data_IF_126104238383
#
_entry.id   IF_126104238383
#
_cell.length_a   1.000
_cell.length_b   1.000
_cell.length_c   1.000
_cell.angle_alpha   90.00
_cell.angle_beta   90.00
_cell.angle_gamma   90.00
#
_symmetry.space_group_name_H-M   'P 1'
#
loop_
_entity.id
_entity.type
_entity.pdbx_description
1 polymer ?
#
# COMPACT_ATOMS: atom_id res chain seq x y z
N UNK A 1 -1.43 3.37 13.15
CA UNK A 1 -1.23 3.28 14.55
C UNK A 1 -2.51 1.71 15.16
N UNK A 2 -1.81 1.45 16.17
CA UNK A 2 -0.48 0.48 16.22
C UNK A 2 1.04 0.96 16.46
N UNK A 3 1.91 0.42 16.08
CA UNK A 3 3.18 0.75 16.10
C UNK A 3 3.53 1.19 14.70
N UNK A 4 2.18 1.87 13.76
CA UNK A 4 2.59 2.81 12.93
C UNK A 4 2.51 1.78 11.15
N UNK A 5 2.90 0.48 11.63
CA UNK A 5 2.52 -0.46 10.14
C UNK A 5 1.49 -1.15 10.37
N UNK A 6 1.18 -2.07 9.19
CA UNK A 6 0.30 -3.51 9.36
C UNK A 6 0.39 -4.66 10.23
N UNK A 7 2.10 -4.74 10.52
CA UNK A 7 1.93 -5.95 10.56
C UNK A 7 1.49 -6.59 12.63
N UNK A 8 0.81 -5.65 13.46
CA UNK A 8 0.09 -5.97 14.41
C UNK A 8 -1.24 -6.43 14.40
N UNK A 9 -1.63 -5.67 12.85
CA UNK A 9 -3.31 -6.54 12.08
C UNK A 9 -2.95 -7.70 11.69
N UNK A 10 -1.91 -8.28 11.44
CA UNK A 10 -1.61 -9.26 10.52
C UNK A 10 -1.12 -10.53 11.72
N UNK A 11 -0.54 -10.25 12.92
CA UNK A 11 -0.45 -10.96 14.03
C UNK A 11 -2.13 -11.78 14.80
N UNK A 12 -2.85 -10.25 14.74
CA UNK A 12 -4.18 -10.19 14.85
C UNK A 12 -5.34 -11.26 14.44
N UNK A 13 -4.64 -11.07 13.12
CA UNK A 13 -5.99 -11.51 12.39
C UNK A 13 -5.53 -13.14 12.11
N UNK A 14 -3.93 -13.46 12.78
CA UNK A 14 -3.38 -15.23 12.33
C UNK A 14 -3.73 -15.67 13.69
N UNK A 15 -4.03 -15.30 14.52
CA UNK A 15 -4.12 -15.44 15.83
C UNK A 15 -6.23 -15.76 15.61
N UNK A 16 -6.62 -15.06 15.56
CA UNK A 16 -8.15 -15.33 14.73
C UNK A 16 -8.64 -16.49 14.45
N UNK A 17 -7.51 -16.49 13.15
CA UNK A 17 -7.59 -17.57 11.95
C UNK A 17 -8.56 -17.65 11.05
N UNK A 18 -8.69 -17.85 9.73
CA UNK A 18 -9.34 -17.76 9.01
C UNK A 18 -10.73 -19.32 8.85
N UNK A 19 -11.86 -18.88 8.31
CA UNK A 19 -13.01 -19.38 8.21
C UNK A 19 -13.20 -19.11 6.75
N UNK A 20 -13.45 -20.46 5.85
CA UNK A 20 -13.80 -20.62 4.78
C UNK A 20 -14.93 -20.67 4.71
N UNK A 21 -15.73 -19.88 3.45
CA UNK A 21 -17.45 -20.35 3.30
C UNK A 21 -17.61 -20.09 2.22
N UNK A 22 -18.38 -21.13 2.01
CA UNK A 22 -19.42 -21.56 0.64
C UNK A 22 -19.59 -20.68 -0.19
N UNK A 23 -18.78 -19.50 -0.72
CA UNK A 23 -18.91 -19.08 -1.77
C UNK A 23 -17.57 -18.72 -2.21
N UNK A 24 -17.65 -18.72 -4.00
CA UNK A 24 -16.72 -17.90 -4.13
C UNK A 24 -15.93 -16.81 -4.44
N UNK A 25 -14.84 -16.82 -4.24
CA UNK A 25 -14.20 -15.73 -4.11
C UNK A 25 -13.98 -14.56 -5.04
N UNK A 26 -14.53 -13.69 -5.45
CA UNK A 26 -14.60 -12.20 -6.36
C UNK A 26 -13.00 -11.49 -6.70
N UNK A 27 -12.42 -10.94 -7.56
CA UNK A 27 -11.66 -10.26 -7.99
C UNK A 27 -11.85 -9.31 -9.17
N UNK A 28 -11.42 -7.97 -8.71
CA UNK A 28 -11.34 -6.68 -10.21
C UNK A 28 -10.45 -7.39 -10.94
N UNK A 29 -10.55 -7.45 -12.38
CA UNK A 29 -9.34 -7.81 -13.56
C UNK A 29 -9.27 -6.87 -14.38
N UNK A 30 -8.14 -5.98 -14.01
CA UNK A 30 -7.74 -4.98 -15.06
C UNK A 30 -7.75 -5.22 -16.43
N UNK A 31 -8.78 -4.86 -17.89
CA UNK A 31 -9.27 -4.79 -18.69
C UNK A 31 -8.05 -4.19 -19.50
N UNK A 32 -7.76 -2.42 -19.09
CA UNK A 32 -7.50 -1.76 -20.12
C UNK A 32 -6.41 -0.92 -19.02
N UNK A 33 -5.37 -0.05 -19.50
CA UNK A 33 -4.62 0.93 -18.55
C UNK A 33 -5.40 1.65 -18.49
N UNK A 34 -5.32 2.44 -16.34
CA UNK A 34 -6.08 3.38 -16.49
C UNK A 34 -5.42 3.95 -15.73
N UNK A 35 -5.02 5.16 -16.06
CA UNK A 35 -4.07 6.44 -15.22
C UNK A 35 -4.62 7.99 -14.88
N UNK A 36 -3.93 7.51 -13.77
CA UNK A 36 -4.15 9.28 -13.17
C UNK A 36 -3.11 10.01 -13.04
N UNK A 37 -2.60 11.43 -13.27
CA UNK A 37 -1.40 12.41 -13.55
C UNK A 37 -1.87 13.22 -12.36
N UNK A 38 -0.85 14.01 -11.69
CA UNK A 38 -0.93 15.25 -11.57
C UNK A 38 0.41 15.99 -11.04
N UNK A 39 0.64 17.00 -12.46
CA UNK A 39 2.17 17.66 -12.21
C UNK A 39 2.91 16.31 -12.77
N UNK A 40 4.05 15.85 -11.74
CA UNK A 40 5.29 14.88 -12.69
C UNK A 40 5.13 13.39 -12.27
N UNK A 41 3.62 13.24 -10.99
CA UNK A 41 3.24 12.27 -10.35
C UNK A 41 2.36 11.67 -11.11
N UNK A 42 2.08 10.30 -10.97
CA UNK A 42 1.27 9.05 -11.60
C UNK A 42 1.15 8.13 -10.32
N UNK A 43 0.21 7.97 -10.92
CA UNK A 43 -0.54 6.07 -10.48
C UNK A 43 -1.26 5.71 -11.30
N UNK A 44 -1.25 4.53 -11.30
CA UNK A 44 -1.67 3.50 -12.88
C UNK A 44 -2.27 2.41 -12.26
N UNK A 45 -2.86 1.76 -13.13
CA UNK A 45 -3.84 -0.17 -12.47
C UNK A 45 -2.82 -0.46 -14.79
N UNK A 46 -2.78 -1.54 -14.97
CA UNK A 46 -2.53 -1.72 -15.90
C UNK A 46 -2.92 -3.68 -16.11
N UNK A 47 -3.23 -4.16 -17.14
CA UNK A 47 -3.65 -5.72 -17.42
C UNK A 47 -2.27 -6.25 -16.77
N UNK A 48 -2.98 -7.24 -16.25
CA UNK A 48 -1.71 -8.64 -15.85
C UNK A 48 -2.59 -9.38 -15.30
N UNK A 49 -1.54 -10.53 -15.60
CA UNK A 49 -2.03 -12.07 -14.72
C UNK A 49 -1.52 -12.65 -14.02
N UNK A 50 -0.59 -11.12 -13.33
CA UNK A 50 -0.20 -11.28 -12.10
C UNK A 50 -0.07 -10.14 -10.67
N UNK A 51 -0.63 -10.35 -9.96
CA UNK A 51 -0.32 -9.18 -9.18
C UNK A 51 0.52 -7.86 -8.57
N UNK A 52 1.29 -6.90 -9.35
CA UNK A 52 2.07 -6.39 -8.54
C UNK A 52 2.07 -5.03 -7.92
N UNK A 53 2.75 -4.28 -7.47
CA UNK A 53 3.04 -3.30 -6.50
C UNK A 53 4.48 -2.74 -7.00
N UNK A 54 4.52 -1.34 -7.98
CA UNK A 54 5.83 -1.36 -8.19
C UNK A 54 5.34 0.44 -7.53
N UNK A 55 6.68 1.19 -7.18
CA UNK A 55 6.05 1.96 -6.27
C UNK A 55 7.08 2.74 -6.13
N UNK A 56 7.48 4.23 -6.66
CA UNK A 56 8.83 4.89 -6.75
C UNK A 56 8.64 5.99 -5.82
N UNK A 57 9.01 7.07 -5.11
CA UNK A 57 9.18 7.96 -4.55
C UNK A 57 10.24 8.81 -4.71
N UNK A 58 10.37 10.09 -4.31
CA UNK A 58 11.15 11.37 -4.78
C UNK A 58 10.89 12.48 -3.64
N UNK A 59 11.49 12.48 -2.54
CA UNK A 59 11.44 13.39 -1.42
C UNK A 59 13.11 13.88 -1.34
N UNK A 60 12.10 15.41 -1.48
CA UNK A 60 13.85 16.53 -1.71
C UNK A 60 13.81 16.34 0.33
N UNK A 61 14.49 15.58 0.49
CA UNK A 61 15.33 15.43 2.07
C UNK A 61 15.87 14.05 2.08
N UNK A 62 17.22 14.81 2.74
CA UNK A 62 18.38 13.46 2.83
C UNK A 62 18.40 12.64 2.78
N UNK A 63 17.67 11.68 3.77
CA UNK A 63 17.23 10.59 4.52
C UNK A 63 16.34 9.87 3.47
N UNK A 64 15.24 10.36 2.74
CA UNK A 64 14.49 9.53 2.45
C UNK A 64 14.93 9.70 0.50
N UNK A 65 15.15 10.98 0.33
CA UNK A 65 15.67 10.63 -1.12
C UNK A 65 14.82 10.21 -2.14
N UNK A 66 15.21 9.93 -3.42
CA UNK A 66 14.40 8.72 -4.57
C UNK A 66 15.11 7.11 -3.54
N UNK A 67 13.83 6.38 -3.99
CA UNK A 67 13.62 5.31 -3.26
C UNK A 67 12.47 4.38 -4.21
N UNK A 68 13.08 3.09 -4.47
CA UNK A 68 11.80 2.25 -4.95
C UNK A 68 11.27 0.92 -4.22
N UNK A 69 10.33 0.49 -4.49
CA UNK A 69 10.31 -0.91 -3.86
C UNK A 69 9.17 -1.35 -5.10
N UNK A 70 9.64 -2.63 -5.58
CA UNK A 70 8.54 -3.65 -6.27
C UNK A 70 8.24 -4.70 -5.39
N UNK A 71 7.25 -4.92 -5.56
CA UNK A 71 6.39 -5.84 -4.75
C UNK A 71 5.84 -7.24 -5.98
N UNK A 72 5.92 -8.15 -5.47
CA UNK A 72 4.59 -9.03 -6.43
C UNK A 72 4.11 -9.97 -4.97
N UNK A 73 2.81 -10.04 -5.17
CA UNK A 73 1.69 -10.33 -4.20
C UNK A 73 1.78 -11.63 -3.81
N UNK A 74 2.13 -11.66 -2.23
CA UNK A 74 2.36 -12.70 -1.83
C UNK A 74 1.87 -13.03 -0.25
N UNK A 75 0.90 -13.90 0.74
CA UNK A 75 1.03 -13.40 2.04
C UNK A 75 2.49 -13.79 2.58
N UNK A 76 2.99 -14.40 2.62
CA UNK A 76 4.41 -14.85 3.21
C UNK A 76 5.39 -13.41 2.42
N UNK A 77 5.51 -12.92 1.92
CA UNK A 77 6.17 -11.74 1.21
C UNK A 77 5.32 -10.52 1.83
N UNK A 78 3.96 -10.59 1.79
CA UNK A 78 3.68 -9.31 2.47
C UNK A 78 4.10 -9.15 3.94
N UNK A 79 3.97 -10.42 4.60
CA UNK A 79 4.17 -10.18 6.12
C UNK A 79 6.03 -9.54 6.21
N UNK A 80 6.97 -10.40 5.30
CA UNK A 80 8.12 -10.63 6.06
C UNK A 80 8.48 -9.11 4.91
N UNK A 81 8.10 -8.44 4.24
CA UNK A 81 8.24 -7.68 2.97
C UNK A 81 7.83 -6.40 3.43
N UNK A 82 6.82 -6.00 3.58
CA UNK A 82 5.50 -4.74 3.70
C UNK A 82 5.31 -4.49 5.14
N UNK A 83 4.37 -5.40 5.34
CA UNK A 83 3.17 -5.39 6.64
C UNK A 83 4.46 -4.43 7.90
N UNK A 84 5.57 -4.65 7.94
CA UNK A 84 6.31 -4.26 9.48
C UNK A 84 6.53 -2.78 8.92
N UNK A 85 6.43 -2.19 7.72
CA UNK A 85 6.82 -0.57 7.22
C UNK A 85 6.15 -0.25 8.02
N UNK A 86 6.59 1.11 8.50
CA UNK A 86 5.88 2.36 9.27
C UNK A 86 5.25 3.58 8.85
N UNK A 87 4.28 4.05 9.00
CA UNK A 87 4.32 5.32 8.86
C UNK A 87 5.63 7.05 9.15
N UNK A 88 5.60 7.44 8.61
CA UNK A 88 6.62 8.49 8.75
C UNK A 88 6.11 10.25 8.79
N UNK A 89 6.81 11.02 9.55
CA UNK A 89 6.20 12.60 9.63
C UNK A 89 7.45 13.57 9.92
N UNK A 90 7.31 14.46 9.14
CA UNK A 90 8.36 15.76 9.86
C UNK A 90 8.06 16.06 11.34
N UNK A 91 8.50 15.80 12.43
CA UNK A 91 8.55 16.31 14.03
C UNK A 91 8.22 17.56 13.58
N UNK A 92 8.81 18.98 12.74
CA UNK A 92 8.24 20.03 12.33
C UNK A 92 6.47 20.69 12.75
N UNK A 93 6.58 19.73 11.81
CA UNK A 93 4.83 19.44 11.25
C UNK A 93 3.95 18.69 12.40
N UNK A 94 4.33 18.10 13.43
CA UNK A 94 3.52 17.57 14.41
C UNK A 94 3.39 18.27 15.65
N UNK A 95 3.96 19.63 16.12
CA UNK A 95 3.30 20.76 16.81
C UNK A 95 2.55 21.11 16.06
N UNK A 96 2.49 21.73 14.86
CA UNK A 96 1.13 22.05 14.05
C UNK A 96 0.11 21.52 13.97
N UNK A 97 -0.04 20.28 13.34
CA UNK A 97 -0.90 19.28 13.43
C UNK A 97 -1.92 19.26 14.66
N UNK A 98 -0.50 19.14 16.28
CA UNK A 98 -1.39 18.94 17.44
C UNK A 98 -2.26 19.93 17.31
N UNK A 99 -1.52 21.61 17.81
CA UNK A 99 -1.95 22.91 17.71
C UNK A 99 -3.72 22.70 16.82
N UNK A 100 -3.99 21.79 15.80
CA UNK A 100 -4.97 21.87 15.77
C UNK A 100 -6.02 20.48 15.38
N UNK A 101 -5.87 19.85 16.97
CA UNK A 101 -6.24 18.75 16.97
C UNK A 101 -5.98 17.76 15.77
N UNK A 102 -4.86 17.38 15.58
CA UNK A 102 -4.59 16.37 14.32
C UNK A 102 -3.50 15.50 14.96
N UNK A 103 -3.17 14.23 14.74
CA UNK A 103 -2.05 13.83 14.55
C UNK A 103 -1.44 13.55 16.60
N UNK A 104 -2.55 13.69 17.29
CA UNK A 104 -2.35 13.78 18.88
C UNK A 104 -1.97 12.54 19.38
N UNK A 105 -1.92 11.54 19.23
CA UNK A 105 -1.42 10.41 19.45
C UNK A 105 -0.05 9.80 18.57
N UNK A 106 0.48 10.77 17.79
CA UNK A 106 1.39 10.56 17.05
C UNK A 106 2.61 10.79 18.07
N UNK A 107 4.01 9.35 18.24
CA UNK A 107 4.90 9.37 18.89
C UNK A 107 6.20 8.40 17.48
N UNK A 108 7.11 8.48 18.40
CA UNK A 108 8.47 7.23 17.63
C UNK A 108 8.10 6.27 18.11
N UNK A 109 6.73 5.87 18.85
CA UNK A 109 7.03 4.36 18.97
C UNK A 109 5.21 4.23 17.46
N UNK A 110 5.18 4.83 17.21
CA UNK A 110 3.90 4.51 15.70
C UNK A 110 4.12 5.10 14.81
N UNK A 111 4.93 5.72 14.70
CA UNK A 111 5.68 6.47 13.34
C UNK A 111 7.46 7.14 13.29
N UNK A 112 7.47 7.06 12.10
CA UNK A 112 9.15 7.37 11.99
C UNK A 112 9.03 8.60 11.93
N UNK A 113 9.51 9.24 13.14
CA UNK A 113 10.32 10.98 13.41
C UNK A 113 11.48 11.17 12.20
N UNK A 114 11.18 12.43 11.32
CA UNK A 114 12.59 13.01 10.40
C UNK A 114 12.43 14.14 11.34
N UNK A 115 13.75 14.93 11.44
CA UNK A 115 14.07 16.24 11.43
C UNK A 115 14.38 16.43 9.66
N UNK A 116 15.14 17.93 9.78
CA UNK A 116 15.50 18.10 8.57
C UNK A 116 17.05 17.41 8.19
N UNK A 117 17.49 16.33 8.95
CA UNK A 117 18.55 16.18 8.40
C UNK A 117 18.80 13.85 8.87
N UNK A 118 17.72 13.79 9.22
CA UNK A 118 18.05 12.56 10.24
C UNK A 118 16.37 11.84 10.68
N UNK A 119 16.86 10.63 10.85
CA UNK A 119 15.60 9.92 11.50
C UNK A 119 15.71 9.88 13.32
N UNK A 120 14.89 10.26 13.63
CA UNK A 120 14.68 10.32 15.47
C UNK A 120 14.56 9.45 15.96
N UNK A 121 13.98 8.27 15.54
CA UNK A 121 13.62 7.22 16.09
C UNK A 121 15.32 6.84 16.48
N UNK A 122 15.62 5.85 17.55
CA UNK A 122 16.81 5.68 18.27
C UNK A 122 16.96 4.62 17.62
N UNK A 123 15.86 3.42 17.32
CA UNK A 123 16.23 2.14 17.27
C UNK A 123 16.65 2.63 15.19
N UNK A 124 16.43 3.27 14.76
CA UNK A 124 16.30 3.69 13.10
C UNK A 124 15.61 2.60 12.43
N UNK A 125 15.35 2.69 11.12
CA UNK A 125 14.50 2.08 9.74
C UNK A 125 14.78 0.83 10.30
N UNK A 126 13.51 -0.29 10.06
CA UNK A 126 13.57 -1.33 9.90
C UNK A 126 14.00 -1.97 8.74
N UNK A 127 14.08 -1.46 7.57
CA UNK A 127 14.59 -1.30 6.23
C UNK A 127 15.06 -0.45 5.51
N UNK A 128 15.70 -0.49 5.00
CA UNK A 128 16.16 0.82 4.12
C UNK A 128 16.05 1.80 3.17
N UNK A 129 14.69 0.89 2.35
CA UNK A 129 13.90 1.96 1.70
C UNK A 129 12.26 1.68 2.47
N UNK A 130 12.28 1.84 3.78
CA UNK A 130 11.18 1.40 4.45
C UNK A 130 9.86 2.36 4.53
N UNK A 131 10.18 3.62 3.91
CA UNK A 131 9.71 4.98 3.44
C UNK A 131 8.18 4.77 1.95
N UNK A 132 9.57 3.56 0.94
CA UNK A 132 8.81 3.46 -0.40
C UNK A 132 7.92 2.09 0.21
N UNK A 133 8.41 1.54 1.25
CA UNK A 133 7.61 -0.06 1.34
C UNK A 133 6.15 0.10 2.26
N UNK A 134 6.48 1.59 2.93
CA UNK A 134 4.92 1.91 3.64
C UNK A 134 4.25 2.98 2.51
N UNK A 135 4.92 3.04 1.60
CA UNK A 135 3.62 3.89 0.42
C UNK A 135 3.00 2.91 -0.50
N UNK A 136 3.67 1.32 -0.56
CA UNK A 136 3.14 0.21 -1.27
C UNK A 136 1.87 -0.55 0.05
N UNK A 137 2.48 -0.34 1.52
CA UNK A 137 1.26 -0.47 2.56
C UNK A 137 -0.16 0.03 2.29
N UNK A 138 0.13 1.60 1.93
CA UNK A 138 -0.64 2.61 1.74
C UNK A 138 -1.43 2.28 -0.05
N UNK A 139 -0.93 2.03 -0.87
CA UNK A 139 -1.54 2.09 -2.26
C UNK A 139 -1.99 0.30 -1.77
N UNK A 140 -1.87 -0.13 -1.62
CA UNK A 140 -2.86 -2.23 -1.04
C UNK A 140 -3.98 -1.67 -0.43
N UNK A 141 -3.36 -0.86 0.70
CA UNK A 141 -4.92 -0.02 1.47
C UNK A 141 -5.74 0.43 0.31
N UNK A 142 -5.60 1.27 0.00
CA UNK A 142 -6.20 2.35 -0.91
C UNK A 142 -7.20 1.46 -2.44
N UNK A 143 -6.41 0.60 -2.62
CA UNK A 143 -7.14 -0.13 -3.85
C UNK A 143 -8.03 -1.25 -3.50
N UNK A 144 -8.03 -1.89 -2.33
CA UNK A 144 -8.97 -2.41 -0.60
C UNK A 144 -9.82 -1.49 -0.77
N UNK A 145 -10.53 -0.46 -1.20
CA UNK A 145 -11.39 0.28 -0.76
C UNK A 145 -12.40 -0.16 -1.88
N UNK A 146 -12.14 -0.62 -2.74
CA UNK A 146 -13.41 -1.14 -3.80
C UNK A 146 -13.32 -2.06 -3.31
N UNK A 147 -13.36 -2.86 -1.94
CA UNK A 147 -14.32 -4.04 -1.97
C UNK A 147 -13.22 -5.98 -2.39
N UNK A 148 -12.87 -5.58 -3.64
CA UNK A 148 -12.29 -6.75 -3.94
C UNK A 148 -10.68 -6.47 -4.34
N UNK A 149 -9.94 -7.53 -4.20
CA UNK A 149 -8.79 -7.88 -4.64
C UNK A 149 -8.81 -7.65 -6.17
N UNK A 150 -7.54 -6.67 -6.68
CA UNK A 150 -7.37 -6.38 -7.83
C UNK A 150 -6.26 -7.32 -8.67
N UNK A 151 -7.05 -8.11 -10.07
CA UNK A 151 -5.65 -8.25 -10.55
C UNK A 151 -5.45 -7.56 -12.02
N UNK A 152 -3.96 -7.39 -11.30
CA UNK A 152 -3.38 -6.49 -12.58
C UNK A 152 -1.73 -5.96 -12.10
N UNK A 153 -1.09 -4.71 -12.59
CA UNK A 153 -0.39 -4.38 -12.26
C UNK A 153 -0.37 -2.97 -11.87
N UNK A 154 0.18 -2.77 -10.48
CA UNK A 154 -0.01 -1.51 -10.46
C UNK A 154 1.60 -0.87 -10.12
N UNK A 155 1.80 1.02 -10.74
CA UNK A 155 2.72 1.60 -11.03
C UNK A 155 2.57 2.60 -10.40
N UNK A 156 3.28 3.24 -9.83
CA UNK A 156 3.19 4.62 -9.50
C UNK A 156 4.39 5.29 -9.14
N UNK A 157 4.58 6.66 -9.32
CA UNK A 157 5.56 7.56 -9.44
C UNK A 157 5.16 8.84 -8.15
N UNK A 158 5.69 9.28 -7.11
CA UNK A 158 5.46 9.74 -5.81
C UNK A 158 3.33 9.45 -5.73
N UNK A 159 3.22 8.52 -5.71
CA UNK A 159 1.51 8.09 -5.74
C UNK A 159 0.74 8.84 -4.44
N UNK A 160 -0.53 9.55 -3.99
CA UNK A 160 -1.07 9.56 -2.76
C UNK A 160 -1.98 9.22 -2.44
N UNK A 161 -2.45 9.39 -1.18
CA UNK A 161 -3.97 9.05 -1.16
C UNK A 161 -4.88 8.97 -2.22
N UNK A 162 -4.86 10.58 -2.68
CA UNK A 162 -5.76 11.59 -3.18
C UNK A 162 -5.93 10.86 -4.77
N UNK A 163 -4.55 10.54 -5.39
CA UNK A 163 -4.40 10.19 -6.56
C UNK A 163 -4.68 8.77 -6.54
N UNK A 164 -4.28 7.63 -5.53
CA UNK A 164 -5.45 6.34 -5.63
C UNK A 164 -6.92 6.28 -5.25
N UNK A 165 -7.54 7.37 -4.57
CA UNK A 165 -8.71 7.15 -4.70
C UNK A 165 -9.06 7.97 -6.31
N UNK A 166 -8.58 9.36 -6.91
CA UNK A 166 -8.69 9.67 -8.80
C UNK A 166 -8.47 8.33 -9.02
N UNK A 167 -7.75 7.53 -8.87
CA UNK A 167 -7.46 6.18 -9.82
C UNK A 167 -8.86 5.16 -9.82
N UNK A 168 -9.02 4.91 -8.45
CA UNK A 168 -10.55 3.81 -8.07
C UNK A 168 -11.86 4.63 -8.61
N UNK A 169 -11.83 5.69 -8.42
CA UNK A 169 -12.80 6.52 -9.39
C UNK A 169 -12.93 6.39 -10.59
N UNK A 170 -11.67 6.99 -11.47
CA UNK A 170 -11.40 6.65 -12.86
C UNK A 170 -11.67 4.96 -13.74
N UNK A 171 -11.13 3.74 -12.96
CA UNK A 171 -11.24 2.76 -13.37
C UNK A 171 -13.03 2.73 -13.31
N UNK A 172 -13.36 2.55 -11.73
CA UNK A 172 -14.85 2.36 -11.37
C UNK A 172 -15.93 2.52 -12.70
N UNK A 173 -15.23 4.07 -13.45
CA UNK A 173 -16.25 5.10 -14.21
C UNK A 173 -16.82 4.52 -15.55
N UNK A 174 -15.89 3.08 -15.95
CA UNK A 174 -15.92 2.71 -17.05
C UNK A 174 -15.87 0.91 -17.33
N UNK A 175 -16.83 0.43 -17.25
CA UNK A 175 -16.89 -1.31 -17.54
C UNK A 175 -15.80 -1.52 -18.43
N UNK A 176 -15.54 -1.11 -19.38
CA UNK A 176 -14.63 -1.60 -20.27
C UNK A 176 -12.94 -1.32 -19.61
N UNK A 177 -12.56 -0.89 -19.11
CA UNK A 177 -11.60 -1.48 -18.02
C UNK A 177 -11.45 -2.02 -16.81
N UNK A 178 -12.45 -2.82 -16.84
CA UNK A 178 -12.73 -4.24 -15.91
C UNK A 178 -13.69 -5.14 -16.20
N UNK A 179 -13.51 -6.29 -15.10
CA UNK A 179 -14.29 -6.86 -15.16
C UNK A 179 -14.56 -7.76 -13.65
N UNK A 180 -15.46 -8.35 -13.05
CA UNK A 180 -15.48 -8.50 -12.28
C UNK A 180 -15.48 -10.57 -12.60
N UNK A 181 -13.91 -11.29 -12.34
CA UNK A 181 -13.93 -12.66 -12.16
C UNK A 181 -13.73 -13.85 -11.08
N UNK A 182 -14.47 -14.56 -10.78
CA UNK A 182 -14.68 -15.22 -9.98
C UNK A 182 -13.43 -16.64 -10.09
N UNK A 183 -12.79 -16.55 -8.77
CA UNK A 183 -11.75 -16.84 -8.69
C UNK A 183 -12.51 -18.73 -8.58
N UNK A 184 -11.91 -19.39 -9.25
CA UNK A 184 -12.32 -20.89 -9.47
C UNK A 184 -11.35 -21.61 -8.34
N UNK A 185 -11.34 -22.82 -7.74
CA UNK A 185 -10.43 -23.70 -6.84
C UNK A 185 -8.87 -23.89 -7.35
N UNK A 186 -9.38 -24.11 -8.40
CA UNK A 186 -7.78 -24.57 -9.40
C UNK A 186 -6.82 -23.30 -9.98
N UNK A 187 -7.67 -22.42 -10.37
CA UNK A 187 -7.09 -20.83 -10.61
C UNK A 187 -6.59 -20.47 -9.39
N UNK A 188 -7.14 -20.75 -8.30
CA UNK A 188 -6.31 -20.67 -6.77
C UNK A 188 -5.15 -20.97 -6.94
N UNK A 189 -4.86 -22.11 -7.35
CA UNK A 189 -3.75 -22.93 -6.97
C UNK A 189 -1.95 -21.39 -7.69
N UNK A 190 -2.63 -20.93 -8.71
CA UNK A 190 -1.54 -19.92 -9.39
C UNK A 190 -1.73 -18.76 -8.39
N UNK A 191 -3.03 -18.55 -8.60
CA UNK A 191 -3.69 -16.93 -7.57
C UNK A 191 -3.35 -17.52 -6.02
N UNK A 192 -3.71 -18.39 -5.32
CA UNK A 192 -3.09 -18.62 -4.13
C UNK A 192 -1.96 -18.91 -3.91
N UNK A 193 -0.91 -18.91 -5.08
CA UNK A 193 0.74 -18.63 -4.29
C UNK A 193 1.20 -17.16 -4.67
N UNK A 194 -0.46 -16.26 -4.81
CA UNK A 194 -0.16 -15.12 -4.97
C UNK A 194 -0.64 -14.37 -3.70
N UNK A 195 -2.03 -15.43 -2.96
CA UNK A 195 -2.82 -15.21 -2.07
C UNK A 195 -2.29 -15.69 -1.05
N UNK A 196 -1.57 -16.88 -0.79
CA UNK A 196 -0.84 -17.49 0.53
C UNK A 196 0.49 -17.73 0.75
#
# INVERSE_FOLDING_TARGET
>A
IMDGSANSFCLLLDEAGIKEQEASKQVIRIKKTVEVTDGDKFVRLKPSDSVTFDFEIDFEHPVIGQQSQSYAFGTKPFIDEIARARTFGFARDIQYLQSINLALGASLNNAIGLDDEKVLNPEGLRFDNEFARHKILDAMGDMMVMGHNVLGAYESFAGSHKLNHELTVKLLADSANYEMVTLNRVQSRAFAKSFA
#
